data_IF_562588190976
#
_entry.id   IF_562588190976
#
_cell.length_a   1.000
_cell.length_b   1.000
_cell.length_c   1.000
_cell.angle_alpha   90.00
_cell.angle_beta   90.00
_cell.angle_gamma   90.00
#
_symmetry.space_group_name_H-M   'P 1'
#
loop_
_entity.id
_entity.type
_entity.pdbx_description
1 polymer ?
#
# COMPACT_ATOMS: atom_id res chain seq x y z
N UNK A 1 20.52 7.18 51.51
CA UNK A 1 20.60 6.05 50.03
C UNK A 1 19.66 7.09 49.76
N UNK A 2 19.00 7.50 48.01
CA UNK A 2 17.73 7.49 47.41
C UNK A 2 17.56 6.39 47.20
N UNK A 3 16.44 6.04 47.36
CA UNK A 3 15.73 4.72 46.61
C UNK A 3 14.91 4.75 45.50
N UNK A 4 15.82 4.91 44.85
CA UNK A 4 15.45 5.02 42.97
C UNK A 4 13.68 3.92 42.89
N UNK A 5 12.66 4.37 42.96
CA UNK A 5 11.84 3.73 42.69
C UNK A 5 11.59 3.16 41.34
N UNK A 6 12.39 2.08 40.91
CA UNK A 6 12.24 1.36 39.90
C UNK A 6 10.73 1.52 39.28
N UNK A 7 9.94 2.17 38.22
CA UNK A 7 8.54 1.90 37.86
C UNK A 7 8.39 0.50 37.45
N UNK A 8 7.79 -0.27 38.60
CA UNK A 8 7.41 -1.57 38.50
C UNK A 8 6.17 -1.52 36.99
N UNK A 9 6.93 -1.33 35.32
CA UNK A 9 5.22 -1.40 34.93
C UNK A 9 4.14 -1.83 34.89
N UNK A 10 3.20 -0.95 35.35
CA UNK A 10 2.40 -1.17 35.79
C UNK A 10 1.52 -2.15 34.98
N UNK A 11 0.20 -3.28 34.60
CA UNK A 11 0.00 -3.95 33.34
C UNK A 11 -0.76 -2.90 33.06
N UNK A 12 -1.59 -1.83 33.02
CA UNK A 12 -1.88 -0.82 31.97
C UNK A 12 -0.91 -0.61 31.24
N UNK A 13 0.25 -0.22 31.41
CA UNK A 13 1.60 0.09 30.87
C UNK A 13 1.77 -0.71 29.70
N UNK A 14 2.01 -2.28 29.66
CA UNK A 14 2.19 -2.69 28.97
C UNK A 14 1.47 -3.15 28.24
N UNK A 15 -0.36 -3.01 28.34
CA UNK A 15 -1.22 -3.08 27.41
C UNK A 15 -1.10 -1.71 26.34
N UNK A 16 -0.89 -0.39 27.17
CA UNK A 16 -1.30 0.79 26.25
C UNK A 16 0.31 0.90 25.12
N UNK A 17 1.75 0.03 25.89
CA UNK A 17 3.12 -0.17 24.93
C UNK A 17 2.18 -0.58 23.74
N UNK A 18 1.52 -1.86 23.82
CA UNK A 18 1.52 -2.86 23.01
C UNK A 18 0.54 -2.54 21.78
N UNK A 19 -0.64 -1.50 21.97
CA UNK A 19 -1.62 -0.83 21.19
C UNK A 19 -0.54 -0.10 19.83
N UNK A 20 0.47 0.85 20.96
CA UNK A 20 1.41 1.83 20.11
C UNK A 20 2.10 1.54 19.48
N UNK A 21 2.23 0.19 19.78
CA UNK A 21 3.78 -0.63 19.05
C UNK A 21 3.06 -1.64 17.29
N UNK A 22 2.15 -1.74 18.00
CA UNK A 22 1.19 -2.55 17.17
C UNK A 22 0.92 -1.53 15.91
N UNK A 23 -0.32 -0.42 16.89
CA UNK A 23 -0.39 1.07 15.42
C UNK A 23 0.77 1.50 14.35
N UNK A 24 1.97 1.35 15.36
CA UNK A 24 2.89 1.66 14.96
C UNK A 24 3.57 0.82 13.54
N UNK A 25 3.45 -0.19 13.84
CA UNK A 25 4.15 -1.48 12.88
C UNK A 25 3.15 -1.49 12.01
N UNK A 26 2.35 -1.30 11.95
CA UNK A 26 0.74 -1.64 11.00
C UNK A 26 0.95 -0.94 10.23
N UNK A 27 0.74 0.57 10.69
CA UNK A 27 1.15 1.56 9.61
C UNK A 27 1.69 1.88 8.71
N UNK A 28 3.30 1.44 9.23
CA UNK A 28 4.54 1.22 8.59
C UNK A 28 4.45 0.04 7.43
N UNK A 29 3.98 -1.03 7.70
CA UNK A 29 3.61 -2.03 7.31
C UNK A 29 2.39 -1.65 6.02
N UNK A 30 1.33 -1.20 6.17
CA UNK A 30 0.40 -0.71 5.31
C UNK A 30 0.81 0.49 4.64
N UNK A 31 1.64 1.48 4.64
CA UNK A 31 2.45 2.55 3.89
C UNK A 31 3.74 2.11 2.66
N UNK A 32 4.33 0.77 3.22
CA UNK A 32 5.35 0.43 2.57
C UNK A 32 4.26 -0.85 1.35
N UNK A 33 3.47 -1.37 2.24
CA UNK A 33 2.33 -2.04 1.30
C UNK A 33 1.65 -1.21 -0.33
N UNK A 34 1.31 -0.28 -0.16
CA UNK A 34 0.90 0.68 -0.85
C UNK A 34 1.63 1.23 -1.37
N UNK A 35 3.02 1.35 -0.80
CA UNK A 35 4.09 2.16 -2.08
C UNK A 35 4.60 1.09 -3.15
N UNK A 36 4.64 -0.27 -2.48
CA UNK A 36 5.28 -1.16 -3.47
C UNK A 36 4.01 -1.72 -4.59
N UNK A 37 2.75 -1.97 -4.02
CA UNK A 37 1.96 -2.85 -4.65
C UNK A 37 1.08 -1.96 -5.77
N UNK A 38 1.11 -0.64 -5.33
CA UNK A 38 -0.14 0.62 -5.85
C UNK A 38 1.16 0.88 -7.02
N UNK A 39 0.39 0.93 -8.51
CA UNK A 39 1.11 1.22 -9.74
C UNK A 39 0.84 2.77 -9.71
N UNK A 40 -0.04 3.53 -9.29
CA UNK A 40 -0.59 4.88 -9.40
C UNK A 40 0.31 5.55 -8.78
N UNK A 41 1.75 4.91 -7.82
CA UNK A 41 2.60 5.92 -7.05
C UNK A 41 3.90 5.82 -7.97
N UNK A 42 3.77 7.10 -8.77
CA UNK A 42 5.84 7.25 -9.07
C UNK A 42 6.50 7.20 -8.50
N UNK A 43 7.16 6.20 -8.10
CA UNK A 43 8.47 6.12 -7.39
C UNK A 43 9.78 7.10 -8.56
N UNK A 44 9.54 6.89 -9.78
CA UNK A 44 10.77 6.36 -10.49
C UNK A 44 10.47 7.44 -11.55
N UNK A 45 10.86 9.05 -12.28
CA UNK A 45 10.10 9.59 -13.31
C UNK A 45 10.61 9.43 -14.54
N UNK A 46 11.56 8.46 -14.75
CA UNK A 46 12.30 8.53 -15.57
C UNK A 46 11.42 7.89 -16.44
N UNK A 47 11.58 8.38 -18.55
CA UNK A 47 10.79 7.78 -19.58
C UNK A 47 9.06 8.40 -19.01
N UNK A 48 8.68 8.55 -17.62
CA UNK A 48 7.20 9.25 -17.45
C UNK A 48 5.66 8.10 -18.39
N UNK A 49 6.03 6.95 -18.40
CA UNK A 49 4.84 6.27 -19.32
C UNK A 49 3.53 6.91 -18.54
N UNK A 50 2.41 6.73 -19.35
CA UNK A 50 1.20 7.25 -18.52
C UNK A 50 0.78 6.37 -17.53
N UNK A 51 -0.04 6.93 -16.70
CA UNK A 51 -0.13 6.01 -15.33
C UNK A 51 -0.87 4.54 -15.89
N UNK A 52 -1.99 4.81 -16.47
CA UNK A 52 -2.88 3.53 -17.00
C UNK A 52 -1.91 2.89 -17.60
N UNK A 53 -0.99 2.95 -18.31
CA UNK A 53 -0.27 1.77 -19.38
C UNK A 53 0.45 0.50 -18.39
N UNK A 54 0.97 0.83 -17.02
CA UNK A 54 1.71 -0.21 -16.58
C UNK A 54 0.75 -0.60 -15.67
N UNK A 55 -0.69 -0.48 -15.61
CA UNK A 55 -1.86 -1.16 -14.86
C UNK A 55 -1.84 -2.42 -15.74
N UNK A 56 -1.95 -3.57 -14.81
CA UNK A 56 -2.61 -4.96 -15.32
C UNK A 56 -4.40 -5.18 -14.87
N UNK A 57 -5.37 -5.21 -16.47
CA UNK A 57 -6.39 -4.65 -15.85
C UNK A 57 -6.69 -6.26 -15.55
N UNK A 58 -6.13 -7.18 -15.99
CA UNK A 58 -6.71 -8.87 -15.62
C UNK A 58 -6.47 -8.99 -13.98
N UNK A 59 -5.56 -8.34 -13.41
CA UNK A 59 -5.58 -8.42 -11.81
C UNK A 59 -6.27 -7.73 -10.88
N UNK A 60 -6.57 -8.43 -10.24
CA UNK A 60 -7.94 -7.31 -8.76
C UNK A 60 -6.25 -6.35 -8.40
N UNK A 61 -6.81 -4.91 -8.30
CA UNK A 61 -6.22 -4.33 -7.77
C UNK A 61 -6.32 -3.36 -6.50
N UNK A 62 -7.38 -3.78 -5.95
CA UNK A 62 -7.85 -3.58 -4.58
C UNK A 62 -7.55 -4.80 -3.63
N UNK A 63 -7.39 -4.46 -2.46
CA UNK A 63 -7.46 -5.67 -1.49
C UNK A 63 -8.79 -6.30 -1.57
N UNK A 64 -10.08 -5.34 -1.56
CA UNK A 64 -11.04 -6.77 -1.66
C UNK A 64 -11.70 -6.18 -3.23
N UNK A 65 -12.00 -6.91 -4.21
CA UNK A 65 -12.56 -6.98 -5.42
C UNK A 65 -13.55 -7.69 -5.28
N UNK A 66 -14.92 -7.06 -5.40
CA UNK A 66 -16.06 -7.85 -5.43
C UNK A 66 -16.69 -7.74 -7.15
N UNK A 67 -16.75 -8.68 -8.14
CA UNK A 67 -17.23 -9.04 -8.92
C UNK A 67 -16.59 -8.23 -10.12
N UNK A 68 -15.50 -7.58 -9.77
CA UNK A 68 -14.68 -7.17 -11.16
C UNK A 68 -14.29 -8.20 -12.12
N UNK A 69 -14.84 -7.61 -13.35
CA UNK A 69 -14.73 -8.38 -15.03
C UNK A 69 -13.66 -7.63 -15.59
N UNK A 70 -12.71 -7.83 -16.02
CA UNK A 70 -12.06 -6.93 -17.48
C UNK A 70 -12.10 -7.81 -18.67
N UNK A 71 -12.77 -6.61 -19.56
CA UNK A 71 -12.64 -6.95 -20.73
C UNK A 71 -11.83 -6.01 -22.09
N UNK A 72 -10.88 -6.62 -22.75
CA UNK A 72 -10.76 -5.48 -23.77
C UNK A 72 -11.37 -4.78 -25.02
N UNK A 73 -11.57 -3.75 -25.07
CA UNK A 73 -12.29 -3.09 -25.99
C UNK A 73 -11.42 -3.01 -27.38
N UNK A 74 -11.63 -3.47 -28.35
CA UNK A 74 -11.32 -3.53 -29.47
C UNK A 74 -10.44 -2.65 -30.34
N UNK A 75 -11.60 -1.40 -30.42
CA UNK A 75 -11.35 -0.15 -30.69
C UNK A 75 -10.26 1.04 -30.14
N UNK A 76 -10.30 0.36 -28.99
CA UNK A 76 -8.95 0.93 -27.93
C UNK A 76 -7.66 0.40 -28.08
N UNK A 77 -7.76 -1.17 -28.73
CA UNK A 77 -6.66 -1.33 -29.09
C UNK A 77 -6.14 -1.27 -30.19
N UNK A 78 -6.91 -0.72 -30.88
CA UNK A 78 -6.58 -0.76 -32.94
C UNK A 78 -5.87 0.94 -32.91
N UNK A 79 -6.39 2.21 -31.82
CA UNK A 79 -5.84 3.27 -31.87
C UNK A 79 -4.38 3.50 -30.87
N UNK A 80 -4.49 2.22 -29.90
CA UNK A 80 -3.37 2.23 -29.46
C UNK A 80 -1.79 1.83 -30.51
N UNK A 81 -1.98 0.67 -31.23
CA UNK A 81 -1.02 0.15 -32.43
C UNK A 81 -0.80 1.48 -33.35
N UNK A 82 -1.48 2.47 -33.49
CA UNK A 82 -1.64 3.33 -34.43
C UNK A 82 -0.57 4.55 -33.79
N UNK A 83 -0.61 4.77 -32.47
CA UNK A 83 -0.28 5.66 -31.78
C UNK A 83 1.32 5.60 -31.20
N UNK A 84 1.45 4.28 -31.23
CA UNK A 84 2.97 3.66 -30.55
C UNK A 84 3.87 3.77 -32.29
#
# INVERSE_FOLDING_TARGET
YKKYKVPILTPKCFSLIGIMTFSAAAATFASLYFLFTNNDVILNKSRNPEPWEGVDPSKPQKLVTIHQKWRPIEELEQVKCMTK
#
